data_IF_595712837043
#
_entry.id   IF_595712837043
#
_cell.length_a   1.000
_cell.length_b   1.000
_cell.length_c   1.000
_cell.angle_alpha   90.00
_cell.angle_beta   90.00
_cell.angle_gamma   90.00
#
_symmetry.space_group_name_H-M   'P 1'
#
loop_
_entity.id
_entity.type
_entity.pdbx_description
1 polymer ?
#
# COMPACT_ATOMS: atom_id res chain seq x y z
N UNK A 1 15.69 -10.89 5.61
CA UNK A 1 15.91 -9.63 4.92
C UNK A 1 17.40 -8.73 5.76
N UNK A 2 17.97 -8.99 4.50
CA UNK A 2 19.60 -8.39 3.74
C UNK A 2 19.88 -7.16 3.42
N UNK A 3 18.49 -6.21 2.96
CA UNK A 3 19.17 -4.89 2.99
C UNK A 3 17.73 -4.31 2.86
N UNK A 4 17.44 -3.34 3.54
CA UNK A 4 16.28 -1.91 3.27
C UNK A 4 16.38 -0.46 2.57
N UNK A 5 15.84 -0.27 1.32
CA UNK A 5 15.81 0.94 1.16
C UNK A 5 14.56 1.59 0.93
N UNK A 6 14.39 3.13 0.81
CA UNK A 6 12.82 3.50 1.27
C UNK A 6 11.83 2.53 0.70
N UNK A 7 11.87 2.47 -0.59
CA UNK A 7 10.58 1.51 -1.08
C UNK A 7 10.88 0.10 -2.07
N UNK A 8 11.90 -0.33 -1.75
CA UNK A 8 12.42 -1.61 -2.45
C UNK A 8 13.30 -2.20 -0.87
N UNK A 9 13.24 -3.46 -0.88
CA UNK A 9 14.72 -3.94 -0.15
C UNK A 9 14.71 -5.70 -0.60
N UNK A 10 15.84 -6.24 -0.11
CA UNK A 10 16.58 -7.49 -0.84
C UNK A 10 16.15 -8.66 0.91
N UNK A 11 15.73 -9.72 0.58
CA UNK A 11 15.65 -10.90 1.10
C UNK A 11 16.25 -12.06 0.30
N UNK A 12 16.23 -12.70 1.52
CA UNK A 12 17.19 -14.16 1.06
C UNK A 12 15.82 -15.27 1.22
N UNK A 13 15.82 -16.32 0.44
CA UNK A 13 14.46 -17.24 0.34
C UNK A 13 14.53 -18.41 -0.20
N UNK A 14 15.38 -19.23 0.66
CA UNK A 14 15.65 -20.55 0.04
C UNK A 14 17.01 -20.65 -0.86
N UNK A 15 17.92 -19.71 -0.58
CA UNK A 15 19.29 -19.51 -1.06
C UNK A 15 19.13 -18.47 -2.10
N UNK A 16 17.89 -18.07 -2.29
CA UNK A 16 17.62 -16.92 -3.72
C UNK A 16 17.55 -15.68 -2.78
N UNK A 17 18.61 -14.62 -3.49
CA UNK A 17 18.41 -13.30 -3.17
C UNK A 17 17.08 -12.39 -4.28
N UNK A 18 16.09 -11.75 -3.54
CA UNK A 18 15.00 -11.60 -4.27
C UNK A 18 15.15 -10.07 -3.63
N UNK A 19 14.37 -9.21 -4.93
CA UNK A 19 13.88 -7.68 -4.55
C UNK A 19 12.50 -7.95 -4.25
N UNK A 20 12.19 -6.97 -3.43
CA UNK A 20 10.78 -7.01 -3.02
C UNK A 20 10.44 -5.38 -2.97
N UNK A 21 9.19 -5.32 -3.32
CA UNK A 21 8.96 -3.88 -3.53
C UNK A 21 8.00 -4.06 -2.21
N UNK A 22 7.08 -2.35 -1.91
CA UNK A 22 5.88 -2.43 -1.08
C UNK A 22 4.34 -3.55 -1.49
N UNK A 23 4.90 -3.37 -2.76
CA UNK A 23 3.30 -4.63 -2.84
C UNK A 23 3.42 -5.89 -2.77
N UNK A 24 4.93 -6.53 -2.48
CA UNK A 24 5.00 -7.56 -2.29
C UNK A 24 4.75 -8.02 -0.48
N UNK A 25 4.89 -6.96 0.27
CA UNK A 25 5.31 -7.01 1.28
C UNK A 25 3.80 -6.56 2.04
N UNK A 26 3.19 -5.53 1.69
CA UNK A 26 1.97 -5.07 2.37
C UNK A 26 0.96 -4.89 1.21
N UNK A 27 -0.48 -4.96 1.87
CA UNK A 27 -1.60 -4.58 1.22
C UNK A 27 -1.58 -2.78 1.77
N UNK A 28 -1.45 -2.42 2.41
CA UNK A 28 -1.71 -1.11 2.82
C UNK A 28 -0.36 -0.36 2.89
N UNK A 29 -0.43 0.78 2.27
CA UNK A 29 0.45 1.19 1.36
C UNK A 29 1.45 1.97 2.38
N UNK A 30 3.23 1.53 2.51
CA UNK A 30 3.70 2.31 3.14
C UNK A 30 4.76 3.17 2.69
N UNK A 31 5.29 4.67 3.41
CA UNK A 31 5.87 5.57 2.67
C UNK A 31 7.16 5.12 2.66
N UNK A 32 7.53 4.43 3.69
CA UNK A 32 8.89 4.22 3.53
C UNK A 32 9.41 2.88 4.40
N UNK A 33 9.71 2.02 3.67
CA UNK A 33 10.12 0.90 4.49
C UNK A 33 11.08 0.35 5.73
N UNK A 34 12.15 1.29 5.30
CA UNK A 34 12.68 1.34 6.51
C UNK A 34 12.43 2.15 7.95
N UNK A 35 11.03 2.19 8.05
CA UNK A 35 10.94 2.79 9.13
C UNK A 35 10.27 1.46 9.97
N UNK A 36 9.30 0.43 9.07
CA UNK A 36 8.85 -0.74 9.40
C UNK A 36 10.19 -2.06 9.90
N UNK A 37 11.01 -1.95 8.84
CA UNK A 37 12.25 -3.07 8.27
C UNK A 37 13.32 -2.96 7.79
N UNK A 38 13.59 -4.00 9.10
CA UNK A 38 15.32 -3.63 9.27
C UNK A 38 15.92 -4.88 8.68
N UNK A 39 17.62 -4.83 7.95
CA UNK A 39 18.42 -5.65 7.76
C UNK A 39 18.30 -6.58 8.81
N UNK A 40 18.06 -8.10 8.88
CA UNK A 40 18.09 -9.13 9.56
C UNK A 40 16.52 -9.30 10.02
N UNK A 41 15.44 -8.77 9.64
CA UNK A 41 14.04 -8.95 9.73
C UNK A 41 13.62 -10.24 9.18
N UNK A 42 13.04 -11.21 10.03
CA UNK A 42 12.33 -12.05 9.35
C UNK A 42 10.95 -12.29 8.83
N UNK A 43 10.68 -12.80 7.72
CA UNK A 43 9.29 -12.47 7.28
C UNK A 43 8.86 -13.77 6.61
N UNK A 44 7.58 -14.27 7.23
CA UNK A 44 6.86 -15.41 6.67
C UNK A 44 6.54 -14.57 4.79
N UNK A 45 6.26 -15.84 4.24
CA UNK A 45 5.78 -15.49 2.53
C UNK A 45 5.22 -16.74 2.22
N UNK A 46 4.71 -16.75 0.92
CA UNK A 46 3.83 -17.73 0.41
C UNK A 46 4.59 -17.85 -1.28
N UNK A 47 5.00 -18.90 -1.38
CA UNK A 47 5.83 -18.86 -2.66
C UNK A 47 4.63 -19.08 -3.78
N UNK A 48 4.57 -17.76 -4.85
CA UNK A 48 3.62 -18.32 -6.04
C UNK A 48 4.02 -19.45 -6.70
N UNK A 49 5.02 -19.16 -7.57
CA UNK A 49 6.11 -20.18 -8.48
C UNK A 49 7.25 -20.07 -8.43
N UNK A 50 7.63 -20.88 -8.79
CA UNK A 50 9.13 -21.32 -9.13
C UNK A 50 9.25 -21.97 -10.50
N UNK A 51 10.21 -21.74 -11.04
CA UNK A 51 10.65 -22.31 -12.59
C UNK A 51 12.01 -22.63 -12.48
N UNK A 52 11.95 -24.42 -11.88
CA UNK A 52 13.51 -24.96 -12.10
C UNK A 52 14.21 -24.65 -13.13
N UNK A 53 14.05 -24.53 -14.89
CA UNK A 53 15.25 -24.42 -15.76
C UNK A 53 15.94 -22.53 -15.50
N UNK A 54 14.90 -21.42 -15.25
CA UNK A 54 15.39 -19.77 -15.17
C UNK A 54 15.87 -19.78 -13.17
N UNK A 55 15.50 -20.60 -12.89
CA UNK A 55 15.68 -20.34 -11.15
C UNK A 55 14.88 -19.31 -10.40
N UNK A 56 14.01 -18.86 -11.36
CA UNK A 56 13.41 -17.79 -10.51
C UNK A 56 12.19 -18.25 -9.82
N UNK A 57 12.39 -17.13 -8.25
CA UNK A 57 11.30 -17.98 -7.60
C UNK A 57 10.35 -16.55 -7.72
N UNK A 58 9.16 -16.53 -7.04
CA UNK A 58 8.53 -15.60 -7.05
C UNK A 58 7.88 -16.47 -5.55
N UNK A 59 7.51 -15.25 -4.81
CA UNK A 59 7.34 -14.84 -3.17
C UNK A 59 5.79 -13.71 -3.01
N UNK A 60 5.42 -13.85 -2.04
CA UNK A 60 4.43 -13.17 -1.38
C UNK A 60 4.85 -12.63 -0.22
N UNK A 61 4.96 -11.91 0.46
CA UNK A 61 5.12 -11.98 1.99
C UNK A 61 3.51 -10.84 2.49
N UNK A 62 2.43 -10.48 1.91
CA UNK A 62 1.41 -9.96 2.38
C UNK A 62 0.08 -11.13 2.45
N UNK A 63 0.52 -11.90 1.35
CA UNK A 63 -0.63 -12.81 1.11
C UNK A 63 -0.97 -14.01 2.67
N UNK A 64 0.32 -13.47 2.92
CA UNK A 64 0.45 -14.31 4.68
C UNK A 64 -0.80 -13.46 5.41
N UNK A 65 -1.47 -12.09 5.35
CA UNK A 65 -2.69 -11.59 5.72
C UNK A 65 -3.66 -11.55 5.16
N UNK A 66 -4.58 -11.30 5.97
CA UNK A 66 -5.55 -10.67 5.22
C UNK A 66 -6.15 -9.55 4.52
N UNK A 67 -6.38 -9.58 3.49
CA UNK A 67 -6.33 -8.11 2.90
C UNK A 67 -7.43 -7.08 3.00
N UNK A 68 -7.23 -6.11 3.68
CA UNK A 68 -8.41 -5.23 4.36
C UNK A 68 -8.80 -4.68 3.12
N UNK A 69 -9.14 -4.78 1.79
CA UNK A 69 -9.88 -4.41 1.25
C UNK A 69 -11.67 -5.16 0.78
N UNK A 70 -10.98 -6.22 2.05
CA UNK A 70 -12.38 -7.61 1.79
C UNK A 70 -13.14 -6.91 2.42
N UNK A 71 -14.22 -6.43 2.70
CA UNK A 71 -15.16 -5.68 3.25
C UNK A 71 -15.16 -4.38 3.47
N UNK A 72 -14.65 -3.93 2.89
CA UNK A 72 -14.13 -2.50 2.40
C UNK A 72 -15.48 -1.41 2.24
N UNK A 73 -16.22 -2.20 0.97
CA UNK A 73 -17.51 -1.29 0.73
C UNK A 73 -18.38 -1.33 1.75
N UNK A 74 -18.22 -1.99 2.85
CA UNK A 74 -19.60 -2.44 4.04
C UNK A 74 -18.97 -1.43 4.84
N UNK A 75 -17.55 -1.27 5.28
CA UNK A 75 -17.36 -0.47 6.06
C UNK A 75 -17.46 1.12 5.77
N UNK A 76 -17.21 1.02 4.35
CA UNK A 76 -16.70 2.38 3.65
C UNK A 76 -17.74 2.41 2.80
N UNK A 77 -19.09 2.75 2.59
CA UNK A 77 -19.91 2.40 1.36
C UNK A 77 -19.38 3.98 0.99
N UNK A 78 -20.13 3.98 -0.80
CA UNK A 78 -20.19 5.27 -1.76
C UNK A 78 -20.78 6.37 -0.58
N UNK A 79 -19.69 7.97 -0.94
CA UNK A 79 -20.69 8.62 0.14
C UNK A 79 -20.06 8.97 0.97
N UNK A 80 -19.68 8.34 1.90
CA UNK A 80 -18.83 7.94 3.48
C UNK A 80 -17.54 9.20 3.19
N UNK A 81 -17.37 9.50 4.58
CA UNK A 81 -16.80 10.87 4.44
C UNK A 81 -15.77 10.08 5.86
N UNK A 82 -14.62 10.11 5.41
CA UNK A 82 -13.69 9.41 6.31
C UNK A 82 -12.43 10.15 6.77
N UNK A 83 -11.42 9.91 7.95
CA UNK A 83 -10.49 10.41 8.04
C UNK A 83 -9.02 9.49 7.50
N UNK A 84 -7.93 10.09 6.91
CA UNK A 84 -7.10 8.94 6.55
C UNK A 84 -5.85 9.90 6.50
N UNK A 85 -4.60 9.02 6.55
CA UNK A 85 -3.29 9.52 6.93
C UNK A 85 -2.71 9.95 5.08
N UNK A 86 -2.22 10.54 4.78
CA UNK A 86 -1.21 10.63 3.37
C UNK A 86 -0.40 9.27 3.73
N UNK A 87 -0.18 8.24 2.95
CA UNK A 87 0.93 7.76 3.02
C UNK A 87 1.83 7.79 1.71
N UNK A 88 1.47 8.38 0.16
CA UNK A 88 2.14 8.21 -0.75
C UNK A 88 1.61 9.64 -2.33
N UNK A 89 2.51 9.69 -2.87
CA UNK A 89 1.67 10.68 -4.04
C UNK A 89 1.94 9.91 -5.35
N UNK A 90 1.10 9.80 -6.22
CA UNK A 90 0.74 9.12 -7.81
C UNK A 90 0.75 10.48 -8.76
N UNK A 91 0.65 10.09 -10.44
CA UNK A 91 0.45 11.72 -11.04
C UNK A 91 -0.88 11.90 -10.89
N UNK A 92 -1.14 12.57 -10.17
CA UNK A 92 -2.53 13.32 -10.05
C UNK A 92 -3.38 12.91 -8.80
N UNK A 93 -2.77 12.61 -7.60
CA UNK A 93 -3.34 12.32 -6.57
C UNK A 93 -1.85 11.69 -5.53
N UNK A 94 -2.87 11.17 -4.63
CA UNK A 94 -2.58 10.76 -2.99
C UNK A 94 -2.80 9.13 -2.79
N UNK A 95 -2.20 9.04 -2.33
CA UNK A 95 -2.15 7.63 -1.57
C UNK A 95 -2.95 7.85 -0.08
N UNK A 96 -3.83 7.57 0.73
CA UNK A 96 -4.10 7.82 2.07
C UNK A 96 -4.74 6.32 2.47
N UNK A 97 -4.01 5.92 4.05
CA UNK A 97 -4.07 4.60 4.86
C UNK A 97 -5.65 5.41 5.77
N UNK A 98 -6.59 4.60 5.18
CA UNK A 98 -7.80 4.48 6.44
C UNK A 98 -7.19 3.74 7.81
N UNK A 99 -8.10 3.76 9.01
CA UNK A 99 -7.04 3.31 10.63
C UNK A 99 -7.57 1.74 10.51
N UNK A 100 -8.40 1.36 9.16
CA UNK A 100 -8.13 0.08 9.07
C UNK A 100 -7.64 -0.46 8.41
N UNK A 101 -6.44 0.20 7.55
CA UNK A 101 -5.40 -0.68 6.45
C UNK A 101 -6.02 -0.47 5.57
N UNK A 102 -7.38 0.12 4.81
CA UNK A 102 -7.44 0.08 3.57
C UNK A 102 -6.92 1.12 3.33
N UNK A 103 -5.92 1.19 1.57
CA UNK A 103 -5.52 2.16 1.43
C UNK A 103 -6.26 2.61 -0.21
N UNK A 104 -6.51 3.95 0.09
CA UNK A 104 -7.70 4.64 -1.11
C UNK A 104 -6.93 5.69 -1.89
N UNK A 105 -7.01 5.46 -3.10
CA UNK A 105 -6.47 5.96 -4.13
C UNK A 105 -7.29 7.61 -4.09
N UNK A 106 -6.65 8.93 -3.71
CA UNK A 106 -7.77 9.92 -3.96
C UNK A 106 -6.88 11.19 -4.70
N UNK A 107 -7.95 11.45 -5.68
CA UNK A 107 -7.34 12.58 -6.90
C UNK A 107 -7.82 14.12 -6.16
N UNK A 108 -7.02 15.15 -5.97
CA UNK A 108 -7.10 16.35 -5.77
C UNK A 108 -8.34 16.92 -6.01
N UNK A 109 -8.75 17.31 -5.70
CA UNK A 109 -9.86 18.60 -5.82
C UNK A 109 -9.24 19.96 -6.93
N UNK A 110 -10.40 20.68 -7.26
CA UNK A 110 -9.80 21.61 -8.19
C UNK A 110 -9.22 22.62 -7.33
N UNK A 111 -9.47 23.01 -6.31
CA UNK A 111 -8.46 23.72 -5.27
C UNK A 111 -7.44 23.33 -4.95
N UNK A 112 -7.28 22.13 -4.64
CA UNK A 112 -5.19 21.44 -4.44
C UNK A 112 -4.59 21.21 -5.41
N UNK A 113 -3.33 20.97 -5.09
CA UNK A 113 -2.11 20.72 -6.09
C UNK A 113 -1.04 19.90 -4.56
N UNK A 114 -0.27 19.14 -5.79
CA UNK A 114 0.43 18.31 -5.12
C UNK A 114 1.27 19.21 -4.00
N UNK A 115 1.72 20.54 -4.31
CA UNK A 115 2.59 21.09 -3.10
C UNK A 115 1.39 21.00 -1.90
N UNK A 116 0.53 21.40 -2.21
CA UNK A 116 -0.88 21.51 -0.93
C UNK A 116 -0.77 20.51 0.23
N UNK A 117 -0.07 18.91 -0.46
CA UNK A 117 0.27 17.55 0.60
C UNK A 117 1.14 17.37 0.58
N UNK A 118 1.44 16.39 2.14
CA UNK A 118 2.71 16.33 2.89
C UNK A 118 1.98 14.68 3.32
N UNK A 119 3.16 13.65 2.74
CA UNK A 119 2.73 12.62 3.60
C UNK A 119 2.98 12.91 5.00
N UNK A 120 2.19 12.14 5.48
CA UNK A 120 2.12 12.22 7.36
C UNK A 120 0.60 13.14 7.34
N UNK A 121 0.13 13.92 6.90
CA UNK A 121 -0.93 14.63 7.30
C UNK A 121 -2.34 14.08 7.13
N UNK A 122 -2.89 14.29 8.06
CA UNK A 122 -4.01 13.85 8.04
C UNK A 122 -5.47 14.91 7.14
N UNK A 123 -6.08 14.04 6.66
CA UNK A 123 -7.00 14.60 5.71
C UNK A 123 -8.52 13.72 5.71
N UNK A 124 -9.54 14.51 5.40
CA UNK A 124 -10.76 14.04 5.29
C UNK A 124 -10.99 13.40 3.94
N UNK A 125 -11.75 12.27 3.54
CA UNK A 125 -11.71 12.12 1.71
C UNK A 125 -13.26 11.57 2.11
N UNK A 126 -13.61 11.96 0.65
CA UNK A 126 -15.20 11.05 0.32
C UNK A 126 -14.70 10.04 -0.26
N UNK A 127 -15.49 8.41 -0.16
CA UNK A 127 -15.40 7.65 -0.97
C UNK A 127 -16.14 7.73 -1.82
N UNK A 128 -15.48 7.35 -3.31
CA UNK A 128 -16.06 7.81 -4.47
C UNK A 128 -16.96 6.23 -5.30
N UNK A 129 -15.53 5.31 -5.18
CA UNK A 129 -15.85 4.32 -6.16
C UNK A 129 -15.39 3.23 -5.81
N UNK A 130 -15.48 2.12 -5.91
CA UNK A 130 -14.62 1.01 -5.97
C UNK A 130 -14.13 -0.01 -6.97
N UNK A 131 -12.90 -0.32 -7.45
CA UNK A 131 -12.75 -1.58 -8.82
C UNK A 131 -12.30 -2.92 -7.83
N UNK A 132 -13.43 -3.90 -8.14
CA UNK A 132 -13.32 -4.88 -7.20
C UNK A 132 -12.18 -5.84 -7.81
N UNK A 133 -11.92 -5.95 -9.25
CA UNK A 133 -10.93 -6.63 -10.28
C UNK A 133 -9.29 -6.19 -9.58
N UNK A 134 -9.22 -4.80 -9.52
CA UNK A 134 -8.18 -4.42 -9.47
C UNK A 134 -8.15 -4.54 -7.25
N UNK A 135 -9.18 -4.48 -6.89
CA UNK A 135 -9.46 -4.42 -5.10
C UNK A 135 -8.73 -2.98 -5.16
N UNK A 136 -9.29 -2.15 -5.21
CA UNK A 136 -8.64 -0.48 -5.42
C UNK A 136 -10.29 0.06 -4.92
N UNK A 137 -9.72 1.32 -3.50
CA UNK A 137 -10.69 2.14 -3.57
C UNK A 137 -10.20 3.41 -4.12
N UNK A 138 -11.08 4.40 -4.39
CA UNK A 138 -10.89 5.35 -4.90
C UNK A 138 -11.74 6.77 -4.17
N UNK A 139 -11.26 7.91 -4.10
CA UNK A 139 -11.92 8.94 -3.43
C UNK A 139 -11.57 10.30 -4.01
N UNK A 140 -11.78 10.84 -3.47
CA UNK A 140 -11.34 12.48 -3.34
C UNK A 140 -11.28 13.03 -1.52
N UNK A 141 -10.07 14.28 -1.63
CA UNK A 141 -9.80 14.69 -0.91
C UNK A 141 -10.68 15.96 -0.23
N UNK A 142 -11.59 16.20 0.73
CA UNK A 142 -12.35 17.33 1.06
C UNK A 142 -11.68 18.24 1.89
N UNK A 143 -10.55 17.61 2.84
CA UNK A 143 -10.29 18.74 3.36
C UNK A 143 -8.69 18.36 3.81
N UNK A 144 -7.70 19.21 4.25
CA UNK A 144 -6.94 19.26 5.07
C UNK A 144 -7.17 18.96 6.86
N UNK A 145 -6.71 18.24 7.44
CA UNK A 145 -6.65 18.33 9.16
C UNK A 145 -5.68 18.53 9.30
#
# INVERSE_FOLDING_TARGET
MLAVGPRRCLVECFGHDLALTQRDLRYTAIPDLRVEYHPGTELDCIVKSYDPESEQLVISVKETEVNPFFGAQQRHPVGARRLAVIAGKYGGGVFCNLPDGVTCMCNYSYQHDDADFIVGEQVMLLVQRYDTEKRQMYGKIMSKR
#
